data_IF_313483839490
#
_entry.id   IF_313483839490
#
_cell.length_a   1.000
_cell.length_b   1.000
_cell.length_c   1.000
_cell.angle_alpha   90.00
_cell.angle_beta   90.00
_cell.angle_gamma   90.00
#
_symmetry.space_group_name_H-M   'P 1'
#
loop_
_entity.id
_entity.type
_entity.pdbx_description
1 polymer ?
#
# COMPACT_ATOMS: atom_id res chain seq x y z
N UNK A 1 -7.49 -3.15 13.90
CA UNK A 1 -6.77 -3.94 12.67
C UNK A 1 -8.20 -4.72 12.30
N UNK A 2 -8.90 -5.24 11.11
CA UNK A 2 -10.00 -5.87 11.15
C UNK A 2 -9.70 -7.18 10.36
N UNK A 3 -8.24 -7.07 10.04
CA UNK A 3 -8.14 -8.37 9.15
C UNK A 3 -8.24 -10.11 9.52
N UNK A 4 -8.06 -9.86 11.18
CA UNK A 4 -8.17 -11.52 11.39
C UNK A 4 -9.47 -11.50 11.62
N UNK A 5 -10.52 -10.99 11.46
CA UNK A 5 -11.81 -11.24 11.75
C UNK A 5 -12.42 -11.82 10.25
N UNK A 6 -11.73 -11.89 8.96
CA UNK A 6 -11.90 -11.86 8.10
C UNK A 6 -10.91 -13.20 7.39
N UNK A 7 -10.09 -13.27 8.20
CA UNK A 7 -8.73 -14.39 7.89
C UNK A 7 -9.06 -15.65 8.97
N UNK A 8 -9.52 -16.60 8.68
CA UNK A 8 -9.35 -17.79 10.01
C UNK A 8 -7.87 -18.17 10.61
N UNK A 9 -7.64 -18.11 11.44
CA UNK A 9 -6.24 -17.76 12.32
C UNK A 9 -5.97 -19.52 12.21
N UNK A 10 -6.21 -20.52 11.96
CA UNK A 10 -5.97 -21.64 11.39
C UNK A 10 -5.39 -22.12 10.27
N UNK A 11 -5.84 -21.03 9.02
CA UNK A 11 -4.83 -20.85 7.85
C UNK A 11 -3.69 -20.31 7.60
N UNK A 12 -2.52 -21.04 6.83
CA UNK A 12 -1.59 -19.89 6.16
C UNK A 12 -1.50 -19.07 5.24
N UNK A 13 -2.68 -19.00 4.86
CA UNK A 13 -3.21 -17.61 3.69
C UNK A 13 -2.10 -16.55 4.19
N UNK A 14 -1.48 -16.18 3.09
CA UNK A 14 -0.67 -14.85 3.03
C UNK A 14 -1.81 -13.70 2.33
N UNK A 15 -1.04 -12.65 3.21
CA UNK A 15 -2.36 -11.19 2.81
C UNK A 15 -1.68 -10.33 1.69
N UNK A 16 -2.13 -10.05 0.87
CA UNK A 16 -1.08 -8.10 0.24
C UNK A 16 -2.09 -7.52 0.38
N UNK A 17 -1.18 -6.93 1.25
CA UNK A 17 -2.12 -4.75 1.83
C UNK A 17 -1.58 -4.29 0.31
N UNK A 18 -2.55 -3.52 -0.01
CA UNK A 18 -2.88 -2.18 -1.19
C UNK A 18 -3.34 -1.27 -0.62
N UNK A 19 -2.41 -0.36 -0.82
CA UNK A 19 -2.16 1.00 -0.14
C UNK A 19 -2.60 1.79 -0.90
N UNK A 20 -3.50 2.79 -1.23
CA UNK A 20 -3.66 3.73 -2.76
C UNK A 20 -3.79 5.10 -1.36
N UNK A 21 -2.63 5.65 -2.17
CA UNK A 21 -1.99 7.24 -1.25
C UNK A 21 -2.54 8.66 -2.23
N UNK A 22 -3.36 8.08 -3.31
CA UNK A 22 -4.23 8.81 -4.28
C UNK A 22 -4.81 10.32 -2.89
N UNK A 23 -5.06 11.32 -3.19
CA UNK A 23 -5.49 12.23 -2.56
C UNK A 23 -7.42 12.50 -2.99
N UNK A 24 -8.00 12.78 -1.86
CA UNK A 24 -9.30 12.33 -1.91
C UNK A 24 -10.11 14.04 -1.35
N UNK A 25 -11.01 14.10 -2.06
CA UNK A 25 -11.78 15.46 -1.92
C UNK A 25 -11.98 15.53 -0.54
N UNK A 26 -11.12 16.93 0.16
CA UNK A 26 -10.91 17.19 1.26
C UNK A 26 -10.18 16.75 2.05
N UNK A 27 -9.23 15.79 1.39
CA UNK A 27 -7.76 14.87 1.89
C UNK A 27 -6.51 15.40 1.16
N UNK A 28 -5.84 16.19 1.99
CA UNK A 28 -4.59 16.89 1.48
C UNK A 28 -3.62 15.45 1.83
N UNK A 29 -2.74 15.43 0.21
CA UNK A 29 -1.71 14.54 0.31
C UNK A 29 -0.94 14.52 1.89
N UNK A 30 -0.86 13.62 2.60
CA UNK A 30 0.88 13.96 3.10
C UNK A 30 1.92 13.84 2.49
N UNK A 31 2.82 15.12 3.08
CA UNK A 31 3.42 15.13 3.23
C UNK A 31 4.86 13.74 2.32
N UNK A 32 5.49 13.89 1.45
CA UNK A 32 6.47 12.97 1.12
C UNK A 32 7.71 12.03 2.22
N UNK A 33 7.92 13.08 2.68
CA UNK A 33 8.62 13.41 4.17
C UNK A 33 8.29 12.13 4.96
N UNK A 34 6.94 12.38 5.38
CA UNK A 34 5.71 11.62 6.36
C UNK A 34 5.85 10.53 6.26
N UNK A 35 5.67 10.02 5.01
CA UNK A 35 5.32 9.05 4.25
C UNK A 35 6.34 7.69 4.48
N UNK A 36 7.80 7.54 5.05
CA UNK A 36 8.30 6.70 4.96
C UNK A 36 8.29 5.79 6.50
N UNK A 37 8.13 7.19 7.46
CA UNK A 37 7.66 6.20 8.71
C UNK A 37 6.47 5.79 9.19
N UNK A 38 5.29 6.60 8.53
CA UNK A 38 4.09 5.78 8.03
C UNK A 38 4.06 4.44 7.76
N UNK A 39 5.12 3.70 6.79
CA UNK A 39 4.82 2.76 6.14
C UNK A 39 5.72 1.81 6.53
N UNK A 40 6.89 2.02 7.59
CA UNK A 40 7.92 1.36 8.80
C UNK A 40 6.81 1.40 9.99
N UNK A 41 5.55 1.84 10.38
CA UNK A 41 4.88 1.51 11.48
C UNK A 41 4.01 0.73 10.80
N UNK A 42 3.15 0.88 9.60
CA UNK A 42 2.04 -0.31 9.38
C UNK A 42 2.78 -1.35 8.60
N UNK A 43 4.03 -1.69 8.15
CA UNK A 43 4.73 -2.91 8.04
C UNK A 43 5.16 -3.62 9.46
N UNK A 44 5.69 -3.17 10.30
CA UNK A 44 6.21 -3.21 11.56
C UNK A 44 4.69 -3.78 12.22
N UNK A 45 3.54 -3.14 12.12
CA UNK A 45 2.44 -3.92 12.74
C UNK A 45 1.76 -4.58 11.81
N UNK A 46 1.87 -4.76 10.86
CA UNK A 46 1.50 -5.74 10.03
C UNK A 46 2.45 -7.52 10.05
N UNK A 47 3.90 -7.02 10.30
CA UNK A 47 4.41 -8.57 11.10
C UNK A 47 3.96 -8.99 11.89
N UNK A 48 4.40 -7.95 13.32
CA UNK A 48 4.15 -8.05 14.77
C UNK A 48 2.74 -8.93 15.00
N UNK A 49 1.27 -8.51 14.30
CA UNK A 49 0.07 -8.78 14.61
C UNK A 49 0.47 -10.11 13.75
N UNK A 50 0.64 -10.13 12.03
CA UNK A 50 0.24 -11.13 11.54
C UNK A 50 2.16 -11.84 10.82
N UNK A 51 3.02 -12.33 11.69
CA UNK A 51 4.25 -12.93 11.82
C UNK A 51 3.76 -14.11 10.13
N UNK A 52 4.51 -14.08 9.28
CA UNK A 52 4.49 -15.63 8.25
C UNK A 52 3.63 -15.25 7.70
N UNK A 53 2.18 -14.37 7.69
CA UNK A 53 0.97 -14.69 6.50
C UNK A 53 1.21 -12.60 5.77
N UNK A 54 2.12 -11.69 5.82
CA UNK A 54 2.15 -10.44 5.17
C UNK A 54 3.15 -11.42 4.04
N UNK A 55 2.20 -11.54 2.92
CA UNK A 55 3.10 -11.79 1.24
C UNK A 55 3.97 -10.30 1.11
N UNK A 56 2.91 -9.10 0.74
CA UNK A 56 3.47 -8.24 0.21
C UNK A 56 2.54 -7.02 0.55
N UNK A 57 3.83 -5.89 0.60
CA UNK A 57 2.89 -4.75 1.12
C UNK A 57 2.76 -3.26 0.20
N UNK A 58 2.20 -3.21 -1.10
CA UNK A 58 1.95 -2.51 -2.02
C UNK A 58 1.32 -1.02 -1.84
N UNK A 59 2.37 0.06 -2.10
CA UNK A 59 2.10 1.70 -1.84
C UNK A 59 1.75 2.22 -3.60
N UNK A 60 0.51 2.90 -3.84
CA UNK A 60 0.64 3.39 -4.93
C UNK A 60 -0.16 4.54 -4.75
N UNK A 61 -0.35 5.76 -5.57
CA UNK A 61 1.13 6.12 -6.40
C UNK A 61 2.02 6.97 -5.48
N UNK A 62 3.36 6.35 -5.62
CA UNK A 62 4.36 7.52 -4.68
C UNK A 62 4.41 8.49 -5.45
N UNK A 63 4.75 9.89 -5.39
CA UNK A 63 5.81 10.67 -6.00
C UNK A 63 7.09 10.10 -6.46
N UNK A 64 7.40 10.51 -7.94
CA UNK A 64 9.17 9.80 -7.91
C UNK A 64 9.98 10.02 -7.33
N UNK A 65 10.27 11.31 -6.63
CA UNK A 65 11.22 11.65 -5.20
C UNK A 65 11.06 10.84 -4.24
N UNK A 66 9.48 10.62 -3.65
CA UNK A 66 9.55 9.84 -2.90
C UNK A 66 9.58 8.44 -2.59
N UNK A 67 9.88 7.96 -3.94
CA UNK A 67 10.15 6.41 -4.45
C UNK A 67 11.23 6.34 -4.50
N UNK A 68 12.17 7.46 -4.85
CA UNK A 68 13.90 7.30 -4.46
C UNK A 68 14.45 7.44 -3.29
N UNK A 69 13.59 8.28 -2.34
CA UNK A 69 13.69 8.53 -0.91
C UNK A 69 13.34 7.07 -0.49
N UNK A 70 12.06 6.77 -0.38
CA UNK A 70 12.21 5.17 -0.37
C UNK A 70 13.18 3.92 -0.19
N UNK A 71 12.97 3.71 -1.46
CA UNK A 71 14.28 3.20 -2.14
C UNK A 71 15.80 3.32 -1.48
N UNK A 72 15.97 4.24 -0.98
CA UNK A 72 17.43 4.44 -0.31
C UNK A 72 16.65 3.73 1.38
N UNK A 73 15.68 3.98 1.94
CA UNK A 73 15.21 4.15 3.49
C UNK A 73 15.23 2.64 3.54
N UNK A 74 14.93 1.92 2.51
CA UNK A 74 15.02 0.23 2.17
C UNK A 74 16.39 -0.25 2.71
N UNK A 75 17.35 0.33 2.56
CA UNK A 75 18.32 -0.23 3.41
C UNK A 75 18.60 -0.08 4.63
N UNK A 76 17.63 0.71 5.06
CA UNK A 76 17.76 0.73 6.60
C UNK A 76 16.39 -0.19 7.52
N UNK A 77 15.68 -1.01 6.65
CA UNK A 77 14.66 -1.97 6.72
C UNK A 77 15.41 -3.06 7.52
N UNK A 78 15.01 -4.16 8.04
CA UNK A 78 14.96 -5.95 7.90
C UNK A 78 15.06 -6.10 6.66
N UNK A 79 15.92 -6.80 6.13
CA UNK A 79 15.87 -7.72 4.53
C UNK A 79 14.63 -8.10 4.01
N UNK A 80 14.00 -8.89 5.18
CA UNK A 80 12.45 -9.64 5.16
C UNK A 80 11.40 -8.54 4.83
N UNK A 81 11.21 -7.63 5.74
CA UNK A 81 10.49 -6.21 5.35
C UNK A 81 10.79 -5.60 4.50
N UNK A 82 12.08 -5.37 3.99
CA UNK A 82 12.44 -4.59 2.67
C UNK A 82 11.55 -5.27 0.99
N UNK A 83 11.71 -6.77 1.54
CA UNK A 83 11.73 -7.29 0.20
C UNK A 83 10.10 -7.18 0.25
N UNK A 84 9.24 -7.42 1.46
CA UNK A 84 7.34 -7.03 1.31
C UNK A 84 7.42 -6.01 0.47
N UNK A 85 8.25 -5.07 0.93
CA UNK A 85 7.40 -3.76 0.60
C UNK A 85 7.31 -3.35 -1.04
N UNK A 86 6.61 -3.15 -1.93
CA UNK A 86 6.50 -2.74 -3.56
C UNK A 86 6.02 -1.52 -3.12
N UNK A 87 6.88 -0.43 -4.25
CA UNK A 87 6.27 1.14 -4.21
C UNK A 87 6.26 1.30 -5.88
N UNK A 88 5.17 1.88 -6.47
CA UNK A 88 5.31 2.40 -7.55
C UNK A 88 4.43 3.45 -7.54
N UNK A 89 5.19 4.60 -8.50
CA UNK A 89 5.20 5.94 -8.53
C UNK A 89 4.17 5.94 -9.35
N UNK A 90 3.96 7.17 -9.33
CA UNK A 90 2.08 7.46 -10.51
C UNK A 90 2.11 8.95 -9.77
N UNK A 91 1.39 10.06 -10.57
CA UNK A 91 0.29 10.99 -9.97
C UNK A 91 -0.75 10.35 -8.84
N UNK A 92 -0.75 11.51 -8.35
CA UNK A 92 -1.34 11.31 -6.84
C UNK A 92 -2.22 12.12 -6.79
N UNK A 93 -3.32 12.55 -7.96
CA UNK A 93 -4.83 13.32 -8.26
C UNK A 93 -5.43 12.48 -7.72
N UNK A 94 -6.91 12.96 -7.27
CA UNK A 94 -8.35 12.14 -6.98
C UNK A 94 -8.50 11.67 -8.37
N UNK A 95 -8.02 12.60 -9.38
CA UNK A 95 -8.73 11.26 -11.07
C UNK A 95 -7.52 10.71 -11.64
N UNK A 96 -6.43 10.46 -10.79
CA UNK A 96 -4.62 9.99 -11.26
C UNK A 96 -5.17 8.50 -11.07
N UNK A 97 -5.08 7.90 -13.16
CA UNK A 97 -5.02 6.40 -12.70
C UNK A 97 -4.04 5.87 -12.12
N UNK A 98 -4.53 4.45 -11.75
CA UNK A 98 -3.58 3.58 -11.44
C UNK A 98 -2.52 3.31 -11.75
N UNK A 99 -0.65 3.21 -11.58
CA UNK A 99 -0.37 3.07 -11.84
C UNK A 99 0.24 1.36 -12.47
N UNK A 100 0.81 0.91 -14.08
CA UNK A 100 0.38 0.19 -14.54
C UNK A 100 1.27 -0.82 -13.70
N UNK A 101 2.48 -0.31 -12.98
CA UNK A 101 3.29 -1.52 -12.05
C UNK A 101 2.38 -2.30 -11.27
N UNK A 102 1.53 -1.59 -10.53
CA UNK A 102 0.11 -2.34 -9.23
C UNK A 102 -0.23 -3.56 -10.26
N UNK A 103 -0.05 -3.36 -11.68
CA UNK A 103 -1.10 -4.83 -12.65
C UNK A 103 0.31 -6.01 -12.67
N UNK A 104 1.29 -5.89 -12.06
CA UNK A 104 2.28 -7.36 -12.08
C UNK A 104 1.88 -7.81 -10.60
N UNK A 105 1.10 -7.17 -9.48
CA UNK A 105 1.45 -7.41 -8.66
C UNK A 105 -0.14 -7.77 -7.66
N UNK A 106 -1.01 -7.25 -8.55
CA UNK A 106 -2.81 -7.65 -8.49
C UNK A 106 -3.38 -7.75 -9.68
N UNK A 107 -4.26 -8.45 -9.77
CA UNK A 107 -5.53 -8.78 -10.60
C UNK A 107 -6.46 -8.02 -11.34
N UNK A 108 -6.94 -7.80 -12.82
CA UNK A 108 -7.93 -6.76 -13.43
C UNK A 108 -8.96 -6.40 -12.45
N UNK A 109 -9.28 -7.43 -11.61
CA UNK A 109 -10.68 -7.69 -11.20
C UNK A 109 -10.96 -7.04 -9.98
N UNK A 110 -9.62 -7.31 -9.06
CA UNK A 110 -8.96 -6.29 -7.76
C UNK A 110 -8.61 -4.81 -7.42
N UNK A 111 -8.59 -4.33 -9.03
CA UNK A 111 -8.23 -3.08 -9.26
C UNK A 111 -9.32 -2.76 -9.48
N UNK A 112 -10.35 -2.90 -10.50
CA UNK A 112 -11.57 -2.40 -10.40
C UNK A 112 -12.36 -2.17 -9.65
N UNK A 113 -12.34 -3.45 -8.32
CA UNK A 113 -13.16 -3.21 -6.98
C UNK A 113 -12.26 -2.17 -6.06
N UNK A 114 -11.42 -2.26 -6.17
CA UNK A 114 -10.49 -0.75 -5.84
C UNK A 114 -11.04 0.11 -5.93
N UNK A 115 -11.01 0.50 -7.09
CA UNK A 115 -11.11 1.62 -7.73
C UNK A 115 -12.98 2.17 -7.84
N UNK A 116 -13.83 1.12 -8.00
CA UNK A 116 -15.25 1.63 -7.78
C UNK A 116 -15.49 2.03 -6.31
N UNK A 117 -14.56 1.05 -5.17
CA UNK A 117 -15.06 1.71 -3.62
C UNK A 117 -14.53 3.15 -2.98
N UNK A 118 -13.51 3.27 -4.19
CA UNK A 118 -12.33 4.47 -4.06
C UNK A 118 -13.62 5.62 -4.63
N UNK A 119 -13.92 5.47 -5.47
CA UNK A 119 -14.94 6.58 -6.11
C UNK A 119 -16.34 6.73 -5.70
N UNK A 120 -16.69 5.43 -4.84
CA UNK A 120 -17.56 5.38 -4.38
C UNK A 120 -17.86 6.14 -2.76
N UNK A 121 -16.49 6.38 -2.39
CA UNK A 121 -16.46 7.68 -1.64
C UNK A 121 -17.00 9.12 -1.43
N UNK A 122 -16.88 9.44 -2.50
CA UNK A 122 -16.71 10.72 -3.61
C UNK A 122 -18.38 10.79 -4.26
N UNK A 123 -18.81 10.04 -4.07
CA UNK A 123 -20.02 10.72 -4.65
C UNK A 123 -21.22 10.57 -3.76
N UNK A 124 -21.13 11.84 -3.44
CA UNK A 124 -22.36 12.52 -2.54
C UNK A 124 -23.70 12.94 -3.76
#
# INVERSE_FOLDING_TARGET
MYLDRKLDRSCTEKVTVVIDIRAGQGWSNPSSVSIVPFIKLVVGLLNTYFPERLSRCILYPLPFTATLLFNKAKDYLDPDTAAKIQVCSGAGSVQSPVPEKVCEFIGPKAIECMEDRRRGLFRQ
#
